data_IF_461367884746
#
_entry.id   IF_461367884746
#
_cell.length_a   1.000
_cell.length_b   1.000
_cell.length_c   1.000
_cell.angle_alpha   90.00
_cell.angle_beta   90.00
_cell.angle_gamma   90.00
#
_symmetry.space_group_name_H-M   'P 1'
#
loop_
_entity.id
_entity.type
_entity.pdbx_description
1 polymer ?
#
# COMPACT_ATOMS: atom_id res chain seq x y z
N UNK A 1 3.53 11.54 7.88
CA UNK A 1 3.74 12.06 6.37
C UNK A 1 5.11 12.70 6.46
N UNK A 2 6.36 13.53 7.12
CA UNK A 2 7.49 13.92 7.26
C UNK A 2 8.45 12.78 6.84
N UNK A 3 8.54 11.64 7.69
CA UNK A 3 9.42 10.62 6.79
C UNK A 3 9.10 9.98 5.49
N UNK A 4 7.85 10.00 4.65
CA UNK A 4 7.74 9.79 3.56
C UNK A 4 8.60 11.26 2.57
N UNK A 5 8.26 12.44 2.62
CA UNK A 5 8.91 13.20 2.15
C UNK A 5 10.67 13.37 2.62
N UNK A 6 11.30 12.87 3.68
CA UNK A 6 12.61 12.78 3.53
C UNK A 6 12.84 11.61 2.91
N UNK A 7 12.50 10.63 2.71
CA UNK A 7 12.82 9.07 2.02
C UNK A 7 12.58 9.83 0.29
N UNK A 8 11.77 11.05 -0.14
CA UNK A 8 11.56 10.99 -1.10
C UNK A 8 12.67 11.91 -1.97
N UNK A 9 13.00 12.81 -1.02
CA UNK A 9 14.36 13.83 -1.24
C UNK A 9 15.58 12.49 -0.83
N UNK A 10 15.49 11.83 0.05
CA UNK A 10 16.86 10.90 0.02
C UNK A 10 17.44 10.07 -1.20
N UNK A 11 16.47 9.84 -1.54
CA UNK A 11 16.17 8.90 -3.07
C UNK A 11 16.14 9.83 -4.49
N UNK A 12 15.80 10.52 -3.94
CA UNK A 12 15.49 11.63 -5.32
C UNK A 12 14.20 10.82 -6.28
N UNK A 13 13.39 10.45 -5.63
CA UNK A 13 13.16 9.36 -6.26
C UNK A 13 10.86 9.76 -5.84
N UNK A 14 10.14 10.44 -6.62
CA UNK A 14 9.10 10.71 -5.94
C UNK A 14 8.07 9.31 -6.65
N UNK A 15 8.57 8.24 -7.32
CA UNK A 15 7.98 6.76 -7.57
C UNK A 15 7.25 5.67 -6.31
N UNK A 16 6.45 5.24 -6.46
CA UNK A 16 5.85 4.30 -5.77
C UNK A 16 5.59 3.13 -6.79
N UNK A 17 6.06 1.92 -6.19
CA UNK A 17 6.39 0.40 -6.80
C UNK A 17 4.95 -0.09 -6.23
N UNK A 18 3.95 -0.54 -7.10
CA UNK A 18 2.60 -0.90 -7.11
C UNK A 18 2.40 -2.38 -6.62
N UNK A 19 2.59 -3.23 -5.48
CA UNK A 19 2.60 -4.87 -5.29
C UNK A 19 1.67 -5.13 -5.28
N UNK A 20 1.06 -5.32 -6.64
CA UNK A 20 -0.26 -5.85 -6.76
C UNK A 20 -0.21 -7.11 -7.74
N UNK A 21 0.07 -8.08 -7.02
CA UNK A 21 0.71 -9.58 -8.36
C UNK A 21 -0.78 -9.88 -8.77
N UNK A 22 -0.85 -10.48 -9.90
CA UNK A 22 -1.81 -11.41 -9.90
C UNK A 22 -0.96 -12.61 -10.77
N UNK A 23 -1.79 -14.02 -10.27
CA UNK A 23 -1.05 -14.93 -11.59
C UNK A 23 -0.39 -14.69 -12.52
N UNK A 24 -0.89 -13.69 -13.03
CA UNK A 24 -0.66 -13.85 -14.67
C UNK A 24 0.33 -12.41 -14.95
N UNK A 25 0.66 -12.22 -13.51
CA UNK A 25 1.92 -10.98 -13.54
C UNK A 25 3.66 -11.92 -12.81
N UNK A 26 3.44 -13.10 -12.63
CA UNK A 26 3.67 -14.15 -11.60
C UNK A 26 4.65 -15.36 -13.21
N UNK A 27 6.12 -14.82 -13.34
CA UNK A 27 6.99 -15.94 -13.94
C UNK A 27 6.19 -17.54 -13.70
N UNK A 28 5.68 -18.15 -14.86
CA UNK A 28 4.81 -19.51 -14.77
C UNK A 28 5.48 -20.31 -14.20
N UNK A 29 7.13 -20.55 -14.54
CA UNK A 29 7.89 -21.22 -13.58
C UNK A 29 8.05 -21.86 -12.04
N UNK A 30 7.06 -20.30 -11.26
CA UNK A 30 6.60 -20.51 -10.32
C UNK A 30 5.95 -21.34 -9.91
N UNK A 31 4.78 -22.00 -10.79
CA UNK A 31 4.00 -23.07 -11.28
C UNK A 31 4.14 -24.40 -11.39
N UNK A 32 5.32 -24.49 -11.68
CA UNK A 32 5.90 -25.49 -12.53
C UNK A 32 5.66 -26.90 -11.21
N UNK A 33 4.87 -28.11 -11.49
CA UNK A 33 4.28 -28.90 -10.65
C UNK A 33 2.80 -28.48 -9.65
N UNK A 34 2.44 -27.58 -10.15
CA UNK A 34 1.42 -27.40 -9.44
C UNK A 34 0.46 -28.19 -9.32
N UNK A 35 0.08 -28.75 -10.48
CA UNK A 35 -1.21 -29.29 -10.06
C UNK A 35 -1.08 -31.18 -9.52
N UNK A 36 0.26 -31.52 -9.57
CA UNK A 36 0.77 -32.69 -8.95
C UNK A 36 0.38 -32.57 -7.58
N UNK A 37 0.53 -30.86 -6.86
CA UNK A 37 0.09 -30.58 -5.60
C UNK A 37 -0.98 -30.28 -5.07
N UNK A 38 -1.17 -29.61 -6.17
CA UNK A 38 -3.30 -28.69 -6.19
C UNK A 38 -4.13 -29.98 -6.16
N UNK A 39 -3.78 -31.22 -7.07
CA UNK A 39 -5.20 -31.86 -7.96
C UNK A 39 -6.19 -31.52 -8.51
N UNK A 40 -7.03 -32.04 -7.96
CA UNK A 40 -8.56 -31.18 -8.81
C UNK A 40 -8.78 -29.99 -7.63
N UNK A 41 -8.46 -28.90 -8.76
CA UNK A 41 -9.02 -27.56 -8.39
C UNK A 41 -10.40 -27.45 -7.54
N UNK A 42 -11.55 -28.61 -8.14
CA UNK A 42 -12.55 -28.02 -8.45
C UNK A 42 -13.42 -28.81 -7.22
N UNK A 43 -12.38 -29.21 -6.16
CA UNK A 43 -12.68 -29.91 -4.58
C UNK A 43 -12.18 -28.05 -3.67
N UNK A 44 -12.62 -28.38 -2.61
CA UNK A 44 -12.77 -27.87 -1.40
C UNK A 44 -11.00 -27.33 -0.83
N UNK A 45 -10.79 -29.05 -1.39
CA UNK A 45 -9.30 -29.24 -0.66
C UNK A 45 -8.12 -28.84 -2.06
N UNK A 46 -8.15 -28.86 -3.22
CA UNK A 46 -7.99 -27.92 -4.58
C UNK A 46 -7.56 -26.86 -4.16
N UNK A 47 -8.74 -26.19 -3.79
CA UNK A 47 -8.83 -24.68 -3.58
C UNK A 47 -8.30 -24.05 -2.56
N UNK A 48 -7.76 -24.58 -1.37
CA UNK A 48 -6.83 -23.85 -0.16
C UNK A 48 -5.90 -24.39 -0.35
N UNK A 49 -5.54 -25.65 -1.21
CA UNK A 49 -4.16 -25.92 -1.27
C UNK A 49 -3.44 -24.43 -2.76
N UNK A 50 -4.09 -24.82 -3.56
CA UNK A 50 -3.89 -23.34 -4.77
C UNK A 50 -3.86 -22.07 -3.98
N UNK A 51 -4.70 -21.80 -3.31
CA UNK A 51 -4.64 -20.49 -2.42
C UNK A 51 -3.25 -20.55 -1.46
N UNK A 52 -3.02 -21.50 -1.06
CA UNK A 52 -1.94 -21.30 0.07
C UNK A 52 -0.71 -21.30 -1.02
N UNK A 53 -0.16 -21.61 -2.10
CA UNK A 53 0.24 -22.27 -3.59
C UNK A 53 0.88 -20.62 -3.83
N UNK A 54 -0.31 -20.00 -4.63
CA UNK A 54 -0.20 -19.00 -4.60
C UNK A 54 -0.01 -17.98 -3.95
N UNK A 55 -0.53 -18.00 -2.83
CA UNK A 55 0.32 -17.09 -1.18
C UNK A 55 1.75 -17.00 -1.01
N UNK A 56 1.95 -18.09 -0.88
CA UNK A 56 4.26 -18.60 -0.94
C UNK A 56 4.58 -17.24 -2.73
N UNK A 57 4.12 -17.93 -3.47
CA UNK A 57 4.59 -17.42 -4.87
C UNK A 57 4.36 -15.88 -4.59
N UNK A 58 3.29 -15.39 -4.28
CA UNK A 58 3.52 -13.73 -4.31
C UNK A 58 4.09 -13.42 -3.34
N UNK A 59 4.48 -14.12 -1.96
CA UNK A 59 5.57 -13.34 -1.21
C UNK A 59 6.71 -13.91 -1.73
N UNK A 60 7.12 -14.82 -2.27
CA UNK A 60 8.35 -14.94 -3.11
C UNK A 60 8.60 -13.88 -4.48
N UNK A 61 7.46 -13.62 -5.17
CA UNK A 61 7.76 -12.73 -6.20
C UNK A 61 7.67 -11.13 -5.86
N UNK A 62 7.28 -10.63 -4.40
CA UNK A 62 7.23 -9.54 -4.33
C UNK A 62 8.50 -9.18 -2.86
N UNK A 63 9.22 -10.26 -2.69
CA UNK A 63 10.27 -10.28 -2.14
C UNK A 63 11.32 -9.63 -2.91
N UNK A 64 11.82 -10.52 -4.39
CA UNK A 64 12.72 -10.25 -4.85
C UNK A 64 12.32 -8.65 -5.73
N UNK A 65 11.02 -8.38 -5.76
CA UNK A 65 11.06 -7.20 -6.14
C UNK A 65 11.26 -5.96 -4.95
N UNK A 66 10.89 -5.95 -3.70
CA UNK A 66 11.00 -5.70 -2.55
C UNK A 66 12.51 -5.09 -2.63
N UNK A 67 13.71 -6.35 -2.60
CA UNK A 67 15.33 -6.74 -2.47
C UNK A 67 15.72 -5.85 -3.32
N UNK A 68 14.76 -5.86 -5.10
CA UNK A 68 15.89 -5.11 -5.80
C UNK A 68 15.86 -3.76 -6.07
N UNK A 69 14.45 -2.79 -5.25
CA UNK A 69 14.32 -1.60 -5.26
C UNK A 69 14.02 -1.09 -4.19
N UNK A 70 14.80 -1.29 -2.78
CA UNK A 70 14.54 -0.74 -1.39
C UNK A 70 15.54 0.59 -1.26
N UNK A 71 16.59 0.43 -1.87
CA UNK A 71 17.52 1.60 -1.90
C UNK A 71 17.24 2.72 -3.07
N UNK A 72 16.47 2.20 -3.66
CA UNK A 72 16.23 3.41 -4.88
C UNK A 72 14.64 4.09 -4.69
N UNK A 73 13.52 3.68 -4.26
CA UNK A 73 12.28 4.13 -4.07
C UNK A 73 11.98 4.30 -2.92
N UNK A 74 11.34 5.77 -2.24
CA UNK A 74 10.46 5.69 -0.79
C UNK A 74 9.50 4.92 -0.51
N UNK A 75 8.72 4.07 -1.51
CA UNK A 75 7.43 3.98 -0.63
C UNK A 75 6.73 2.60 -1.82
N UNK A 76 6.40 1.52 -0.94
CA UNK A 76 5.72 0.74 -1.62
C UNK A 76 4.34 0.93 -1.60
N UNK A 77 3.32 0.32 -2.43
CA UNK A 77 1.70 0.46 -2.53
C UNK A 77 1.16 -0.88 -2.58
N UNK A 78 0.71 -1.35 -1.51
CA UNK A 78 0.17 -3.12 -1.72
C UNK A 78 -1.32 -2.81 -1.50
N UNK A 79 -1.75 -3.07 -2.73
CA UNK A 79 -3.51 -3.65 -3.03
C UNK A 79 -3.99 -4.62 -2.78
N UNK A 80 -4.54 -4.56 -1.18
CA UNK A 80 -5.21 -5.97 -0.58
C UNK A 80 -6.19 -6.86 -1.27
N UNK A 81 -7.25 -6.00 -2.47
CA UNK A 81 -8.07 -6.65 -3.06
C UNK A 81 -7.16 -7.79 -3.55
N UNK A 82 -5.79 -8.02 -3.92
CA UNK A 82 -5.65 -8.88 -5.11
C UNK A 82 -4.65 -10.46 -3.71
N UNK A 83 -5.14 -9.58 -3.04
CA UNK A 83 -4.60 -11.18 -1.33
C UNK A 83 -6.28 -11.39 -1.12
N UNK A 84 -6.96 -10.76 -0.95
CA UNK A 84 -8.40 -10.95 -0.59
C UNK A 84 -8.95 -11.93 -1.21
N UNK A 85 -8.58 -12.00 -2.77
CA UNK A 85 -9.03 -13.02 -3.56
C UNK A 85 -8.71 -14.27 -2.83
N UNK A 86 -7.59 -14.54 -2.40
CA UNK A 86 -7.15 -16.23 -1.81
C UNK A 86 -7.61 -16.45 -0.62
N UNK A 87 -8.55 -15.70 0.34
CA UNK A 87 -9.06 -15.61 0.90
C UNK A 87 -8.35 -15.25 2.48
N UNK A 88 -8.04 -16.53 3.49
CA UNK A 88 -7.22 -16.02 5.02
C UNK A 88 -5.57 -16.24 4.36
N UNK A 89 -5.08 -17.17 3.55
CA UNK A 89 -3.78 -17.59 3.05
C UNK A 89 -3.64 -16.53 2.53
N UNK A 90 -4.28 -15.48 1.23
CA UNK A 90 -3.96 -14.30 0.72
C UNK A 90 -3.48 -13.19 1.76
N UNK A 91 -4.29 -13.02 2.83
CA UNK A 91 -4.03 -12.02 3.89
C UNK A 91 -2.86 -12.45 4.64
N UNK A 92 -2.56 -13.66 4.43
CA UNK A 92 -0.93 -13.80 5.03
C UNK A 92 -0.07 -13.44 4.41
N UNK A 93 0.07 -13.13 3.11
CA UNK A 93 0.34 -12.80 1.87
C UNK A 93 1.01 -11.36 2.22
N UNK A 94 -0.64 -10.66 2.36
CA UNK A 94 -0.67 -9.43 2.28
C UNK A 94 0.09 -8.82 3.28
N UNK A 95 -0.17 -9.31 4.97
CA UNK A 95 0.67 -9.21 6.05
C UNK A 95 2.36 -9.38 5.96
N UNK A 96 2.66 -10.16 5.57
CA UNK A 96 3.68 -10.61 5.41
C UNK A 96 4.78 -9.79 4.00
N UNK A 97 4.16 -9.43 3.15
CA UNK A 97 4.44 -8.76 1.86
C UNK A 97 5.01 -6.94 2.76
N UNK A 98 4.03 -6.40 3.29
CA UNK A 98 3.64 -5.77 4.15
C UNK A 98 5.21 -5.47 5.38
N UNK A 99 5.42 -6.42 5.77
CA UNK A 99 6.34 -6.81 6.77
C UNK A 99 7.47 -6.67 6.62
N UNK A 100 7.87 -7.15 4.59
CA UNK A 100 9.00 -7.77 4.09
C UNK A 100 9.32 -6.28 3.72
N UNK A 101 8.59 -5.48 3.06
CA UNK A 101 8.62 -3.83 2.97
C UNK A 101 9.11 -2.97 3.90
N UNK A 102 8.39 -3.24 5.12
CA UNK A 102 9.03 -2.45 6.07
C UNK A 102 10.09 -2.75 6.77
N UNK A 103 10.02 -3.43 7.15
CA UNK A 103 11.76 -4.30 7.37
C UNK A 103 12.97 -3.79 5.99
N UNK A 104 12.56 -3.23 5.14
CA UNK A 104 13.71 -3.31 4.27
C UNK A 104 13.37 -1.74 3.94
N UNK A 105 12.65 -0.82 5.10
CA UNK A 105 12.86 0.38 5.20
C UNK A 105 11.95 1.52 3.99
N UNK A 106 10.71 0.91 3.69
CA UNK A 106 10.26 1.31 2.92
C UNK A 106 8.99 1.74 3.24
N UNK A 107 8.26 2.86 2.64
CA UNK A 107 7.12 3.54 3.39
C UNK A 107 5.91 2.54 2.69
N UNK A 108 5.14 1.79 3.54
CA UNK A 108 3.92 1.33 3.23
C UNK A 108 2.86 1.62 3.04
N UNK A 109 2.00 1.40 1.63
CA UNK A 109 0.68 2.15 1.34
C UNK A 109 -0.02 0.88 1.62
N UNK A 110 -1.09 1.11 2.53
CA UNK A 110 -2.20 -0.11 2.07
C UNK A 110 -3.04 0.47 1.36
N UNK A 111 -3.45 0.13 -0.17
CA UNK A 111 -4.38 0.45 -0.64
C UNK A 111 -5.78 -0.12 -0.14
N UNK A 112 -6.60 0.03 0.54
CA UNK A 112 -7.72 -0.66 1.29
C UNK A 112 -9.28 0.06 0.42
N UNK A 113 -9.12 1.26 0.43
CA UNK A 113 -10.08 2.38 0.39
C UNK A 113 -11.04 2.09 0.69
N UNK A 114 -11.07 2.02 2.13
CA UNK A 114 -12.20 1.11 3.03
C UNK A 114 -13.10 3.01 3.42
N UNK A 115 -14.72 2.46 3.26
CA UNK A 115 -15.29 3.50 3.50
C UNK A 115 -16.50 2.65 4.03
N UNK A 116 -16.50 3.35 5.57
CA UNK A 116 -17.87 2.55 6.27
C UNK A 116 -17.97 3.83 7.27
N UNK A 117 -18.89 3.71 8.80
CA UNK A 117 -19.43 5.13 9.65
C UNK A 117 -19.01 4.24 10.73
N UNK A 118 -18.61 5.14 11.86
CA UNK A 118 -18.77 4.84 13.49
C UNK A 118 -17.80 3.58 13.45
N UNK A 119 -18.53 2.53 14.24
CA UNK A 119 -17.77 1.46 14.88
C UNK A 119 -16.57 0.51 13.84
N UNK A 120 -17.75 0.34 12.73
CA UNK A 120 -17.09 0.05 12.00
C UNK A 120 -15.98 0.30 11.03
N UNK A 121 -16.01 1.79 10.70
CA UNK A 121 -14.56 2.78 10.60
C UNK A 121 -13.98 2.72 11.25
N UNK A 122 -13.87 2.52 12.54
CA UNK A 122 -13.03 2.69 13.97
C UNK A 122 -12.31 0.77 13.70
N UNK A 123 -12.83 -0.22 13.43
CA UNK A 123 -12.79 -1.62 13.33
C UNK A 123 -11.70 -1.51 12.06
N UNK A 124 -11.87 -0.87 10.85
CA UNK A 124 -11.03 -0.60 9.68
C UNK A 124 -9.42 0.23 9.82
N UNK A 125 -9.72 0.83 11.39
CA UNK A 125 -8.96 2.02 11.36
C UNK A 125 -7.37 1.33 11.95
N UNK A 126 -7.88 0.11 12.56
CA UNK A 126 -6.85 -1.25 13.30
C UNK A 126 -5.52 -1.04 12.22
N UNK A 127 -5.86 -1.09 10.83
CA UNK A 127 -4.80 -1.11 9.89
C UNK A 127 -3.91 -0.11 10.26
N UNK A 128 -4.31 0.79 10.63
CA UNK A 128 -3.15 2.14 11.57
C UNK A 128 -2.47 1.46 12.81
N UNK A 129 -3.34 1.39 13.52
CA UNK A 129 -3.09 1.74 15.52
C UNK A 129 -2.80 0.11 15.84
N UNK A 130 -3.04 -1.28 15.06
CA UNK A 130 -2.71 -2.24 14.96
C UNK A 130 -4.19 -3.64 15.84
N UNK A 131 -3.77 -4.13 16.93
CA UNK A 131 -4.76 -4.60 17.62
C UNK A 131 -5.39 -3.87 18.77
N UNK A 132 -6.82 -3.78 18.23
CA UNK A 132 -8.45 -3.62 19.65
C UNK A 132 -7.71 -3.72 20.56
N UNK A 133 -7.09 -2.92 21.41
CA UNK A 133 -6.56 -3.21 22.80
C UNK A 133 -7.51 -3.17 23.68
N UNK A 134 -8.21 -4.58 24.85
CA UNK A 134 -9.38 -4.46 25.41
C UNK A 134 -9.36 -2.80 26.44
N UNK A 135 -10.34 -2.49 26.86
CA UNK A 135 -10.26 -1.58 28.19
C UNK A 135 -9.84 -2.25 29.24
N UNK A 136 -9.12 -1.20 30.28
CA UNK A 136 -8.55 -1.57 31.53
C UNK A 136 -9.17 -2.57 32.23
N UNK A 137 -10.40 -2.43 32.48
CA UNK A 137 -11.74 -2.53 33.09
C UNK A 137 -12.17 -4.32 32.51
N UNK A 138 -12.18 -4.31 31.10
CA UNK A 138 -12.70 -5.75 30.61
C UNK A 138 -10.89 -6.63 31.21
N UNK A 139 -9.85 -5.77 30.92
CA UNK A 139 -8.58 -6.85 31.18
C UNK A 139 -8.84 -7.42 32.58
N UNK A 140 -8.99 -6.63 33.20
CA UNK A 140 -9.19 -6.65 35.04
C UNK A 140 -9.96 -7.65 35.14
N UNK A 141 -11.41 -7.87 34.59
CA UNK A 141 -12.10 -8.51 34.68
C UNK A 141 -11.86 -10.06 34.51
N UNK A 142 -10.94 -10.06 33.25
CA UNK A 142 -10.52 -11.71 32.64
C UNK A 142 -9.79 -12.31 33.69
N UNK A 143 -8.91 -11.43 35.00
CA UNK A 143 -7.99 -11.97 36.11
C UNK A 143 -8.94 -12.19 36.92
N UNK A 144 -10.13 -12.16 37.09
CA UNK A 144 -11.31 -12.22 38.60
C UNK A 144 -12.60 -13.45 38.59
N UNK A 145 -12.01 -14.38 37.59
CA UNK A 145 -12.91 -15.27 37.67
C UNK A 145 -12.30 -17.08 37.21
N UNK A 146 -11.43 -17.82 38.41
CA UNK A 146 -11.21 -19.16 38.32
C UNK A 146 -9.97 -19.81 37.15
N UNK A 147 -9.28 -20.56 37.86
CA UNK A 147 -8.15 -21.34 37.56
C UNK A 147 -7.97 -21.09 36.00
N UNK A 148 -6.91 -20.64 35.53
CA UNK A 148 -6.42 -21.13 34.01
C UNK A 148 -6.96 -22.20 33.75
N UNK A 149 -8.48 -22.46 33.09
CA UNK A 149 -8.50 -23.91 31.90
C UNK A 149 -7.48 -24.17 31.30
N UNK A 150 -7.40 -25.68 31.24
CA UNK A 150 -6.24 -26.09 30.27
C UNK A 150 -6.33 -25.87 28.65
N UNK A 151 -7.19 -24.47 28.49
CA UNK A 151 -7.06 -24.01 26.76
C UNK A 151 -6.45 -23.17 26.27
N UNK A 152 -4.85 -23.03 27.68
CA UNK A 152 -4.17 -22.00 26.78
C UNK A 152 -3.70 -22.79 25.74
N UNK A 153 -3.35 -23.76 25.66
CA UNK A 153 -2.41 -24.44 24.83
C UNK A 153 -2.88 -24.76 23.00
N UNK A 154 -4.35 -24.03 23.24
CA UNK A 154 -4.29 -24.00 21.49
C UNK A 154 -4.42 -22.26 21.13
N UNK A 155 -3.58 -21.30 22.01
CA UNK A 155 -2.94 -20.01 21.14
C UNK A 155 -1.79 -20.39 21.52
N UNK A 156 -1.22 -21.04 21.92
CA UNK A 156 0.37 -21.42 22.09
C UNK A 156 1.22 -21.74 20.67
N UNK A 157 0.63 -22.71 20.10
CA UNK A 157 0.57 -23.49 18.49
C UNK A 157 0.85 -22.34 17.81
N UNK A 158 0.17 -20.90 17.76
CA UNK A 158 0.27 -19.55 16.91
C UNK A 158 1.30 -18.70 17.08
N UNK A 159 1.75 -18.96 18.52
CA UNK A 159 3.11 -17.94 18.90
C UNK A 159 4.64 -18.72 18.69
N UNK A 160 4.44 -20.13 19.04
CA UNK A 160 5.63 -20.75 18.77
C UNK A 160 5.53 -20.95 16.79
N UNK A 161 6.51 -20.10 16.48
CA UNK A 161 7.30 -20.59 14.43
C UNK A 161 8.86 -20.82 15.67
N UNK A 162 9.24 -21.95 15.18
CA UNK A 162 10.43 -22.53 15.42
C UNK A 162 11.68 -21.67 15.06
N UNK A 163 12.47 -20.87 15.98
CA UNK A 163 13.89 -20.47 15.73
C UNK A 163 14.74 -20.65 16.76
N UNK A 164 15.49 -21.25 15.95
CA UNK A 164 17.49 -21.65 16.10
C UNK A 164 17.42 -21.24 17.22
N UNK A 165 17.86 -22.12 18.32
CA UNK A 165 18.51 -21.81 19.57
C UNK A 165 19.79 -21.59 19.50
N UNK A 166 20.46 -20.56 18.81
CA UNK A 166 21.52 -20.65 18.61
C UNK A 166 22.56 -18.84 18.52
N UNK A 167 22.20 -17.62 18.45
CA UNK A 167 22.62 -16.35 18.64
C UNK A 167 21.99 -15.56 20.02
N UNK A 168 23.12 -15.00 20.83
CA UNK A 168 22.83 -14.42 21.44
C UNK A 168 22.78 -12.61 20.64
N UNK A 169 22.10 -12.26 21.54
CA UNK A 169 21.29 -10.28 22.08
C UNK A 169 21.62 -9.24 21.06
N UNK A 170 20.40 -8.92 21.01
CA UNK A 170 20.17 -7.69 20.91
C UNK A 170 18.84 -7.29 20.99
N UNK A 171 18.73 -6.43 22.02
CA UNK A 171 17.46 -5.94 22.58
C UNK A 171 16.00 -6.41 22.02
N UNK A 172 15.71 -7.63 23.18
CA UNK A 172 14.99 -8.34 22.80
C UNK A 172 13.43 -7.68 23.30
N UNK A 173 13.13 -6.50 23.30
CA UNK A 173 12.09 -5.78 23.81
C UNK A 173 11.23 -5.74 23.19
N UNK A 174 10.92 -5.60 21.68
CA UNK A 174 10.16 -4.95 20.53
C UNK A 174 9.79 -5.54 19.66
N UNK A 175 9.58 -6.66 18.92
CA UNK A 175 9.40 -7.31 17.71
C UNK A 175 8.55 -8.68 18.47
N UNK A 176 7.01 -8.09 18.64
CA UNK A 176 6.29 -9.11 18.95
C UNK A 176 5.24 -8.79 17.13
N UNK A 177 4.98 -9.68 16.95
CA UNK A 177 4.35 -10.06 15.27
C UNK A 177 2.95 -8.90 15.62
N UNK A 178 3.07 -7.37 14.89
CA UNK A 178 2.78 -6.78 14.73
C UNK A 178 1.55 -6.86 13.34
N UNK A 179 -0.01 -6.92 13.21
CA UNK A 179 -0.53 -7.43 12.65
C UNK A 179 -0.79 -6.79 11.43
N UNK A 180 -0.15 -5.11 11.33
CA UNK A 180 -0.42 -4.41 10.32
C UNK A 180 0.76 -3.32 10.55
N UNK A 181 1.47 -3.92 9.15
CA UNK A 181 2.85 -2.95 8.96
C UNK A 181 3.16 -1.72 7.49
N UNK A 182 1.44 -1.04 7.94
CA UNK A 182 0.98 -0.14 6.99
C UNK A 182 1.43 0.84 7.43
N UNK A 183 2.18 1.78 7.25
CA UNK A 183 2.52 3.17 7.57
C UNK A 183 1.53 4.80 6.97
N UNK A 184 0.86 4.05 6.11
CA UNK A 184 -0.65 4.59 5.51
C UNK A 184 -1.37 3.90 5.06
N UNK A 185 -2.71 4.44 4.68
CA UNK A 185 -4.05 3.57 4.44
C UNK A 185 -4.41 4.60 3.10
N UNK A 186 -4.97 3.91 2.46
CA UNK A 186 -6.19 4.85 1.56
C UNK A 186 -7.57 4.25 2.02
N UNK A 187 -8.34 5.79 2.11
CA UNK A 187 -9.56 5.59 2.36
C UNK A 187 -10.83 6.13 1.58
N UNK A 188 -12.46 5.75 1.51
CA UNK A 188 -13.10 6.55 0.61
C UNK A 188 -14.04 7.40 1.24
N UNK A 189 -14.05 8.80 1.28
CA UNK A 189 -14.58 9.72 1.86
C UNK A 189 -16.44 10.05 1.60
N UNK A 190 -17.00 9.45 0.86
CA UNK A 190 -18.52 9.67 0.23
C UNK A 190 -19.15 9.16 1.53
N UNK A 191 -19.01 8.86 2.64
CA UNK A 191 -19.95 8.82 3.52
C UNK A 191 -19.53 10.28 4.86
N UNK A 192 -18.99 11.11 4.30
CA UNK A 192 -18.27 11.64 5.00
C UNK A 192 -17.33 11.65 6.27
N UNK A 193 -17.31 12.95 6.97
CA UNK A 193 -16.29 12.95 8.32
C UNK A 193 -16.49 11.77 8.90
N UNK A 194 -17.21 11.25 9.58
CA UNK A 194 -17.88 10.14 10.06
C UNK A 194 -17.31 8.70 9.74
N UNK A 195 -17.24 8.85 8.64
CA UNK A 195 -15.89 7.75 8.02
C UNK A 195 -14.89 7.71 7.86
N UNK A 196 -13.72 9.31 8.17
CA UNK A 196 -12.67 9.14 7.82
C UNK A 196 -12.52 9.96 9.24
N UNK A 197 -13.33 10.19 10.31
CA UNK A 197 -12.25 10.82 11.64
C UNK A 197 -12.05 9.51 12.37
N UNK A 198 -12.37 8.00 12.52
CA UNK A 198 -11.83 7.19 12.47
C UNK A 198 -10.22 6.72 12.24
N UNK A 199 -10.42 7.05 11.04
CA UNK A 199 -8.78 6.67 10.35
C UNK A 199 -7.78 7.95 11.12
N UNK A 200 -8.43 9.17 10.73
CA UNK A 200 -7.31 10.33 11.08
C UNK A 200 -6.96 10.19 12.85
N UNK A 201 -7.89 9.54 13.40
CA UNK A 201 -7.64 9.84 15.10
C UNK A 201 -6.76 8.72 14.88
N UNK A 202 -6.80 7.56 14.61
CA UNK A 202 -5.51 6.14 14.41
C UNK A 202 -4.42 6.70 13.73
N UNK A 203 -4.43 7.37 13.08
CA UNK A 203 -3.23 7.95 12.27
C UNK A 203 -2.19 9.22 13.34
N UNK A 204 -2.71 9.71 13.81
CA UNK A 204 -2.76 10.36 14.68
C UNK A 204 -1.62 9.59 16.11
N UNK A 205 -2.85 8.74 16.56
CA UNK A 205 -1.80 7.68 17.98
C UNK A 205 -1.29 6.95 17.45
N UNK A 206 -1.21 6.71 16.25
CA UNK A 206 0.16 5.43 15.53
C UNK A 206 1.25 6.24 14.96
N UNK A 207 1.59 7.48 14.95
CA UNK A 207 1.91 8.40 13.76
C UNK A 207 2.14 7.90 12.81
N UNK A 208 1.14 7.71 11.75
CA UNK A 208 1.23 6.82 10.79
C UNK A 208 -0.17 8.29 9.92
N UNK A 209 -0.38 7.96 8.71
CA UNK A 209 -0.71 8.71 7.49
C UNK A 209 -2.27 7.86 6.90
N UNK A 210 -3.06 9.10 6.02
CA UNK A 210 -3.63 8.05 4.99
C UNK A 210 -3.64 9.12 4.15
N UNK A 211 -4.78 8.25 2.87
CA UNK A 211 -4.98 9.03 1.49
C UNK A 211 -5.85 8.65 1.32
N UNK A 212 -6.71 9.87 0.90
CA UNK A 212 -8.36 10.15 0.97
C UNK A 212 -8.70 10.32 -0.87
N UNK A 213 -9.84 9.51 -1.28
CA UNK A 213 -10.77 9.03 -2.48
C UNK A 213 -10.55 10.38 -3.16
N UNK A 214 -9.93 11.47 -3.73
CA UNK A 214 -10.68 13.03 -4.31
C UNK A 214 -11.02 13.06 -5.86
N UNK A 215 -9.84 12.34 -6.59
CA UNK A 215 -10.18 12.35 -7.94
C UNK A 215 -9.54 10.96 -8.49
N UNK A 216 -10.07 10.32 -9.20
CA UNK A 216 -9.58 8.93 -9.61
C UNK A 216 -9.46 9.15 -11.21
N UNK A 217 -8.91 8.15 -11.97
CA UNK A 217 -8.08 7.98 -13.13
C UNK A 217 -8.98 7.28 -13.62
N UNK A 218 -9.98 6.20 -13.28
CA UNK A 218 -11.21 5.33 -14.29
C UNK A 218 -11.47 5.97 -15.04
N UNK A 219 -12.03 5.34 -16.14
CA UNK A 219 -13.06 6.04 -16.95
C UNK A 219 -14.11 6.50 -16.90
N UNK A 220 -15.09 5.56 -15.69
CA UNK A 220 -16.38 6.19 -15.24
C UNK A 220 -15.85 7.05 -13.96
N UNK A 221 -14.98 7.24 -13.59
CA UNK A 221 -14.91 8.47 -12.31
C UNK A 221 -15.86 9.78 -12.57
N UNK A 222 -16.27 9.85 -13.71
CA UNK A 222 -16.92 11.38 -13.97
C UNK A 222 -18.39 11.57 -13.72
N UNK A 223 -18.97 10.08 -13.47
CA UNK A 223 -20.66 10.06 -12.99
C UNK A 223 -21.07 10.54 -11.83
N UNK A 224 -19.72 10.35 -10.70
CA UNK A 224 -20.24 10.68 -9.53
C UNK A 224 -19.32 12.32 -9.48
N UNK A 225 -18.00 11.99 -9.79
CA UNK A 225 -16.93 12.77 -9.45
C UNK A 225 -17.19 14.41 -9.73
N UNK A 226 -17.49 14.81 -11.15
CA UNK A 226 -17.84 16.03 -11.75
C UNK A 226 -19.33 16.03 -11.73
N UNK A 227 -20.15 15.80 -10.92
CA UNK A 227 -21.41 16.51 -10.81
C UNK A 227 -21.11 17.80 -9.98
N UNK A 228 -21.87 18.41 -10.10
CA UNK A 228 -21.84 19.63 -9.85
C UNK A 228 -23.10 20.25 -8.84
N UNK A 229 -22.44 20.54 -7.48
CA UNK A 229 -23.23 21.06 -6.59
C UNK A 229 -23.64 22.64 -6.70
N UNK A 230 -24.86 23.11 -5.89
CA UNK A 230 -25.54 24.32 -6.00
C UNK A 230 -24.73 25.42 -5.82
N UNK A 231 -23.77 24.97 -5.56
CA UNK A 231 -22.11 26.49 -5.44
C UNK A 231 -21.45 26.71 -6.20
N UNK A 232 -21.91 26.05 -7.40
CA UNK A 232 -20.85 25.83 -8.63
C UNK A 232 -19.43 25.07 -8.34
N UNK A 233 -19.72 23.95 -7.59
CA UNK A 233 -18.36 23.56 -7.32
C UNK A 233 -18.60 21.75 -7.31
N UNK A 234 -17.37 21.18 -7.64
CA UNK A 234 -17.62 19.35 -8.49
C UNK A 234 -17.65 18.93 -6.87
N UNK A 235 -18.13 17.35 -6.96
CA UNK A 235 -18.02 17.03 -5.81
C UNK A 235 -16.81 16.48 -5.17
N UNK A 236 -15.36 16.11 -6.57
CA UNK A 236 -14.03 16.00 -6.11
C UNK A 236 -13.73 17.14 -5.48
N UNK A 237 -14.21 18.77 -5.75
CA UNK A 237 -13.91 19.53 -4.91
C UNK A 237 -14.09 20.16 -3.19
N UNK A 238 -15.35 19.70 -2.95
CA UNK A 238 -15.90 19.41 -1.79
C UNK A 238 -15.11 18.32 -0.76
N UNK A 239 -14.49 17.71 -1.78
CA UNK A 239 -13.38 16.32 -0.99
C UNK A 239 -12.54 17.04 -1.04
N UNK A 240 -12.01 17.83 -1.54
CA UNK A 240 -10.69 18.39 -2.11
C UNK A 240 -10.64 19.37 -0.73
N UNK A 241 -11.43 19.99 -0.07
CA UNK A 241 -11.41 21.03 0.59
C UNK A 241 -11.91 20.57 2.21
N UNK A 242 -12.21 19.37 2.02
CA UNK A 242 -12.37 18.13 3.35
C UNK A 242 -10.90 17.77 4.07
N UNK A 243 -10.33 17.40 2.97
CA UNK A 243 -8.92 16.76 2.96
C UNK A 243 -8.39 18.01 3.56
N UNK A 244 -8.06 19.08 3.33
CA UNK A 244 -7.53 20.05 3.52
C UNK A 244 -8.16 20.39 5.37
N UNK A 245 -9.57 20.66 5.61
CA UNK A 245 -10.18 20.50 6.82
C UNK A 245 -9.79 19.21 7.63
N UNK A 246 -9.82 18.26 7.56
CA UNK A 246 -9.20 16.95 8.00
C UNK A 246 -7.73 16.91 8.32
N UNK A 247 -7.06 17.42 8.08
CA UNK A 247 -5.39 17.84 7.70
C UNK A 247 -4.89 18.72 8.21
N UNK A 248 -5.83 19.88 8.90
CA UNK A 248 -5.86 21.39 9.23
C UNK A 248 -4.43 20.79 10.46
N UNK A 249 -5.09 20.22 11.52
CA UNK A 249 -4.10 20.28 13.00
C UNK A 249 -3.10 19.06 12.84
N UNK A 250 -2.49 18.77 11.68
CA UNK A 250 -1.80 17.37 11.36
C UNK A 250 -0.48 17.81 10.68
N UNK A 251 -0.56 18.89 10.59
CA UNK A 251 0.78 19.59 9.51
C UNK A 251 2.23 19.35 10.03
N UNK A 252 2.80 18.65 9.36
CA UNK A 252 4.03 17.82 9.93
C UNK A 252 5.48 19.25 9.69
N UNK A 253 6.35 18.92 9.85
CA UNK A 253 7.51 19.64 9.97
C UNK A 253 8.04 20.17 8.78
N UNK A 254 7.65 19.28 7.90
CA UNK A 254 7.97 19.17 6.43
C UNK A 254 7.02 20.15 5.42
N UNK A 255 5.81 20.63 6.25
CA UNK A 255 4.55 21.62 5.62
C UNK A 255 3.19 20.46 5.20
N UNK A 256 3.34 19.23 5.21
CA UNK A 256 2.53 18.34 4.49
C UNK A 256 1.91 17.90 5.70
N UNK A 257 0.53 17.73 5.69
CA UNK A 257 -0.66 16.82 6.91
C UNK A 257 -0.47 15.55 6.86
N UNK A 258 -1.10 14.49 8.12
CA UNK A 258 -1.15 13.52 7.67
C UNK A 258 -2.42 12.97 6.76
N UNK A 259 -3.21 13.58 6.49
CA UNK A 259 -4.07 13.47 5.12
C UNK A 259 -3.24 14.05 3.74
N UNK A 260 -3.34 12.92 3.62
CA UNK A 260 -3.01 12.86 2.09
C UNK A 260 -4.44 12.85 0.86
N UNK A 261 -4.31 13.03 -0.49
CA UNK A 261 -5.32 12.63 -1.48
C UNK A 261 -4.69 12.02 -2.32
N UNK A 262 -6.20 10.95 -2.84
CA UNK A 262 -5.28 10.47 -4.46
C UNK A 262 -6.31 11.02 -5.49
N UNK A 263 -4.66 11.80 -5.83
CA UNK A 263 -5.58 12.33 -7.37
C UNK A 263 -5.08 11.69 -8.69
N UNK A 264 -5.54 11.21 -9.98
CA UNK A 264 -5.75 10.44 -10.99
C UNK A 264 -4.70 11.43 -11.78
N UNK A 265 -3.74 10.50 -12.52
CA UNK A 265 -2.35 11.01 -13.26
C UNK A 265 -3.45 11.83 -14.87
N UNK A 266 -4.74 11.05 -15.37
CA UNK A 266 -5.30 11.13 -16.44
C UNK A 266 -6.27 12.67 -16.77
N UNK A 267 -5.75 13.73 -15.71
CA UNK A 267 -6.47 15.21 -16.02
C UNK A 267 -5.73 16.09 -15.46
N UNK A 268 -4.52 16.65 -16.35
CA UNK A 268 -3.43 17.57 -16.27
C UNK A 268 -4.26 18.89 -15.38
N UNK A 269 -4.77 19.45 -15.84
CA UNK A 269 -5.16 20.54 -15.82
C UNK A 269 -6.53 20.49 -14.40
N UNK A 270 -7.11 19.20 -13.94
CA UNK A 270 -7.66 18.93 -12.87
C UNK A 270 -6.79 18.94 -11.39
N UNK A 271 -5.52 17.72 -11.99
CA UNK A 271 -4.04 18.19 -10.66
C UNK A 271 -3.39 19.41 -10.53
N UNK A 272 -3.43 20.13 -11.80
CA UNK A 272 -3.06 21.27 -11.53
C UNK A 272 -4.03 22.72 -10.45
N UNK A 273 -4.95 22.65 -10.67
CA UNK A 273 -6.40 22.97 -9.97
C UNK A 273 -6.33 22.31 -8.17
N UNK A 274 -6.10 21.30 -8.47
CA UNK A 274 -6.42 20.37 -7.35
C UNK A 274 -5.13 20.81 -6.09
N UNK A 275 -3.88 20.67 -6.57
CA UNK A 275 -2.61 21.15 -6.49
C UNK A 275 -2.93 22.68 -5.58
N UNK A 276 -3.31 23.70 -6.53
CA UNK A 276 -3.39 24.91 -6.12
C UNK A 276 -4.17 24.70 -4.68
N UNK A 277 -5.37 24.03 -4.83
CA UNK A 277 -6.18 24.15 -3.38
C UNK A 277 -5.83 23.31 -2.61
N UNK A 278 -5.53 22.50 -2.02
CA UNK A 278 -4.90 21.54 -1.29
C UNK A 278 -3.39 21.43 -0.95
N UNK A 279 -2.83 22.87 -0.57
CA UNK A 279 -1.33 23.00 -0.89
C UNK A 279 -0.57 22.36 -0.13
N UNK A 280 -0.97 21.76 1.41
CA UNK A 280 -0.18 21.12 2.34
C UNK A 280 -0.38 19.44 2.19
N UNK A 281 -1.38 19.07 1.08
CA UNK A 281 -2.03 17.49 1.12
C UNK A 281 -0.74 16.83 0.79
N UNK A 282 -0.20 15.70 0.81
CA UNK A 282 0.80 14.85 -0.12
C UNK A 282 -0.07 13.96 -1.37
N UNK A 283 -0.24 14.12 -2.49
CA UNK A 283 -1.06 13.85 -3.80
C UNK A 283 -0.16 12.18 -3.89
N UNK A 284 -0.98 11.32 -3.76
CA UNK A 284 -0.75 9.64 -4.22
C UNK A 284 -1.83 9.96 -5.39
N UNK A 285 -0.63 9.54 -6.56
CA UNK A 285 -1.02 9.42 -7.52
C UNK A 285 -1.08 8.14 -8.48
N UNK A 286 -1.72 6.96 -8.66
CA UNK A 286 -2.15 6.06 -9.40
C UNK A 286 -2.17 6.44 -10.64
N UNK A 287 -2.08 5.39 -12.00
CA UNK A 287 -2.31 5.89 -13.15
C UNK A 287 -1.49 5.60 -14.18
N UNK A 288 -0.31 5.87 -13.50
CA UNK A 288 1.22 5.90 -14.35
C UNK A 288 1.63 5.25 -15.58
N UNK A 289 1.70 5.34 -16.88
CA UNK A 289 1.99 4.49 -17.73
C UNK A 289 1.07 3.07 -18.60
N UNK A 290 0.04 2.29 -16.91
CA UNK A 290 -0.87 1.32 -17.53
C UNK A 290 -1.72 2.63 -17.43
N UNK A 291 -3.06 3.59 -17.33
CA UNK A 291 -3.58 4.05 -17.61
C UNK A 291 -3.60 5.39 -18.36
N UNK A 292 -2.34 5.20 -19.16
CA UNK A 292 -2.06 6.45 -19.94
C UNK A 292 -1.74 7.53 -19.80
N UNK A 293 -1.25 8.03 -18.44
CA UNK A 293 -0.79 9.22 -17.44
C UNK A 293 1.13 9.21 -17.70
N UNK A 294 1.42 9.97 -17.87
CA UNK A 294 3.03 10.17 -18.29
C UNK A 294 3.26 11.55 -17.36
N UNK A 295 4.59 11.16 -17.44
CA UNK A 295 5.48 12.25 -16.37
C UNK A 295 5.09 13.59 -16.75
N UNK A 296 5.13 14.64 -17.79
CA UNK A 296 4.51 15.28 -18.33
C UNK A 296 3.07 15.60 -17.64
N UNK A 297 1.80 15.04 -17.92
CA UNK A 297 0.89 15.12 -16.94
C UNK A 297 0.10 15.17 -15.65
N UNK A 298 1.68 14.56 -14.82
CA UNK A 298 1.21 14.53 -13.34
C UNK A 298 2.64 15.38 -13.05
N UNK A 299 3.70 16.08 -13.46
CA UNK A 299 4.16 17.15 -13.11
C UNK A 299 3.39 18.78 -12.53
N UNK A 300 2.55 18.78 -13.10
CA UNK A 300 1.92 20.18 -12.79
C UNK A 300 1.28 19.60 -11.67
N UNK A 301 0.84 18.52 -10.84
CA UNK A 301 0.54 17.88 -9.58
C UNK A 301 1.74 18.13 -8.38
N UNK A 302 2.81 18.33 -8.64
CA UNK A 302 3.80 18.89 -7.87
C UNK A 302 3.68 20.58 -7.47
N UNK A 303 3.90 20.50 -6.42
CA UNK A 303 4.31 22.42 -6.02
C UNK A 303 5.89 23.00 -6.65
N UNK A 304 5.56 23.69 -6.54
CA UNK A 304 7.14 25.12 -7.19
C UNK A 304 8.16 24.56 -7.10
N UNK A 305 8.63 23.34 -5.88
CA UNK A 305 9.76 22.52 -4.89
C UNK A 305 9.86 21.42 -5.84
N UNK A 306 8.97 21.24 -6.29
CA UNK A 306 8.88 19.75 -7.15
C UNK A 306 8.22 18.86 -5.88
N UNK A 307 8.16 19.01 -4.84
CA UNK A 307 7.28 18.18 -3.49
C UNK A 307 6.14 18.00 -3.89
N UNK A 308 5.17 17.29 -2.41
CA UNK A 308 4.08 17.36 -2.35
C UNK A 308 3.08 16.26 -3.33
N UNK A 309 3.66 15.19 -3.94
CA UNK A 309 2.72 14.01 -4.77
C UNK A 309 4.28 12.93 -5.32
N UNK A 310 3.57 11.82 -5.09
CA UNK A 310 3.71 10.38 -5.25
C UNK A 310 3.70 9.91 -6.27
N UNK A 311 4.01 9.45 -7.17
CA UNK A 311 3.78 8.72 -8.54
C UNK A 311 3.30 7.00 -8.41
N UNK A 312 2.46 5.77 -8.24
CA UNK A 312 2.61 4.87 -8.19
C UNK A 312 2.32 4.53 -9.75
N UNK A 313 2.79 3.31 -10.30
CA UNK A 313 3.09 2.32 -11.20
C UNK A 313 3.48 0.66 -10.63
N UNK A 314 2.31 -0.42 -11.07
CA UNK A 314 2.28 -1.36 -10.57
C UNK A 314 2.74 -2.43 -11.76
N UNK A 315 1.47 -2.44 -12.58
CA UNK A 315 1.90 -3.33 -13.58
C UNK A 315 3.00 -2.97 -15.20
N UNK A 316 3.25 -1.44 -14.69
CA UNK A 316 4.24 -0.85 -15.18
C UNK A 316 5.84 -1.36 -14.60
N UNK A 317 5.88 -1.84 -13.19
CA UNK A 317 7.15 -1.92 -13.00
C UNK A 317 7.17 -3.27 -12.77
N UNK A 318 6.22 -3.82 -11.77
CA UNK A 318 6.35 -5.36 -11.59
C UNK A 318 6.17 -6.15 -13.09
N UNK A 319 5.66 -5.88 -13.64
CA UNK A 319 5.61 -6.31 -15.15
C UNK A 319 6.43 -6.09 -16.21
N UNK A 320 7.64 -5.66 -15.72
CA UNK A 320 8.44 -5.40 -17.07
C UNK A 320 9.41 -6.45 -17.35
N UNK A 321 9.58 -7.30 -16.75
CA UNK A 321 10.11 -8.37 -17.08
C UNK A 321 9.47 -9.18 -18.16
N UNK A 322 8.71 -9.15 -18.21
CA UNK A 322 8.02 -9.73 -19.52
C UNK A 322 7.92 -9.12 -20.93
N UNK A 323 8.55 -8.26 -21.05
CA UNK A 323 9.17 -7.61 -22.13
C UNK A 323 10.72 -7.34 -22.81
N UNK A 324 11.24 -8.36 -21.84
CA UNK A 324 12.53 -8.43 -21.16
C UNK A 324 13.35 -9.21 -22.63
N UNK A 325 14.01 -9.28 -23.32
CA UNK A 325 14.18 -10.60 -24.40
C UNK A 325 14.86 -11.72 -23.78
N UNK A 326 15.38 -11.15 -22.60
CA UNK A 326 16.41 -12.51 -22.08
C UNK A 326 15.25 -13.62 -21.38
N UNK A 327 14.63 -13.07 -20.94
CA UNK A 327 13.22 -13.87 -20.36
C UNK A 327 12.47 -15.09 -21.79
N UNK A 328 12.66 -16.39 -20.94
CA UNK A 328 12.29 -17.51 -21.99
C UNK A 328 11.81 -18.66 -20.91
N UNK A 329 10.94 -19.54 -20.87
CA UNK A 329 10.14 -20.54 -20.35
C UNK A 329 11.33 -21.50 -20.00
N UNK A 330 12.48 -21.41 -20.32
CA UNK A 330 13.39 -22.71 -19.99
C UNK A 330 14.25 -21.72 -18.28
N UNK A 331 14.09 -20.70 -18.41
CA UNK A 331 14.87 -20.04 -16.81
C UNK A 331 14.40 -20.68 -16.11
N UNK A 332 15.48 -20.97 -15.11
CA UNK A 332 15.03 -21.84 -13.54
C UNK A 332 14.13 -20.46 -13.07
N UNK A 333 13.64 -21.20 -11.45
CA UNK A 333 12.57 -20.35 -10.85
C UNK A 333 13.68 -19.10 -10.43
N UNK A 334 14.80 -19.59 -9.74
CA UNK A 334 15.79 -18.67 -9.26
C UNK A 334 16.00 -17.43 -10.40
N UNK A 335 16.38 -17.53 -11.38
CA UNK A 335 16.98 -16.60 -13.00
C UNK A 335 16.09 -16.02 -12.92
N UNK A 336 14.95 -16.45 -12.77
CA UNK A 336 13.61 -15.72 -13.32
C UNK A 336 13.39 -14.89 -12.56
N UNK A 337 13.13 -15.15 -10.96
CA UNK A 337 12.87 -13.87 -10.27
C UNK A 337 13.96 -12.88 -10.10
N UNK A 338 14.94 -13.44 -10.26
CA UNK A 338 16.16 -12.15 -10.34
C UNK A 338 16.19 -11.22 -11.80
N UNK A 339 15.79 -11.79 -12.94
CA UNK A 339 15.29 -10.83 -14.52
C UNK A 339 14.10 -10.12 -13.81
N UNK A 340 13.19 -10.97 -12.55
CA UNK A 340 11.80 -9.49 -11.96
C UNK A 340 12.36 -8.70 -11.31
N UNK A 341 13.31 -8.97 -10.33
CA UNK A 341 13.89 -7.70 -9.60
C UNK A 341 14.84 -6.37 -10.55
N UNK A 342 15.65 -7.18 -11.28
CA UNK A 342 16.46 -6.58 -12.27
C UNK A 342 15.71 -5.39 -12.82
N UNK A 343 14.66 -5.96 -13.56
CA UNK A 343 13.18 -5.50 -14.88
C UNK A 343 12.67 -4.46 -13.71
N UNK A 344 11.87 -4.80 -12.58
CA UNK A 344 11.22 -3.86 -11.44
C UNK A 344 12.21 -2.38 -11.40
N UNK A 345 13.37 -2.79 -10.85
CA UNK A 345 14.57 -1.80 -10.71
C UNK A 345 15.09 -0.71 -11.90
N UNK A 346 14.53 -1.42 -12.89
CA UNK A 346 15.08 -0.71 -14.49
C UNK A 346 14.03 0.28 -14.72
N UNK A 347 13.06 0.14 -14.42
CA UNK A 347 11.74 0.64 -14.83
C UNK A 347 10.76 1.47 -13.59
N UNK A 348 11.65 0.97 -12.48
CA UNK A 348 11.35 2.13 -11.16
C UNK A 348 12.57 3.31 -11.75
N UNK A 349 13.79 3.06 -12.11
CA UNK A 349 14.82 4.09 -12.28
C UNK A 349 14.52 5.37 -13.50
N UNK A 350 14.16 4.05 -14.63
CA UNK A 350 13.28 4.83 -15.35
C UNK A 350 12.00 6.31 -15.49
N UNK A 351 11.02 5.20 -14.36
CA UNK A 351 9.99 6.61 -13.89
C UNK A 351 10.45 7.35 -13.59
N UNK A 352 11.60 7.25 -12.53
CA UNK A 352 11.95 8.45 -11.84
C UNK A 352 13.10 9.73 -12.65
N UNK A 353 13.62 9.26 -13.49
CA UNK A 353 14.69 10.19 -14.47
C UNK A 353 12.97 10.47 -15.29
N UNK A 354 12.32 9.89 -15.57
CA UNK A 354 10.83 10.68 -16.48
C UNK A 354 10.06 11.68 -15.67
N UNK A 355 10.08 11.50 -14.46
CA UNK A 355 9.21 12.34 -13.44
C UNK A 355 10.21 13.58 -12.97
N UNK A 356 11.19 13.66 -12.75
CA UNK A 356 12.60 14.56 -12.31
C UNK A 356 13.04 15.16 -13.60
N UNK A 357 13.18 14.69 -15.09
CA UNK A 357 13.18 15.35 -16.21
C UNK A 357 11.76 16.18 -16.07
N UNK A 358 10.72 16.26 -16.56
CA UNK A 358 9.68 16.49 -16.49
C UNK A 358 9.40 17.86 -15.28
N UNK A 359 9.71 17.62 -13.89
CA UNK A 359 9.66 18.84 -13.10
C UNK A 359 10.67 19.67 -13.55
N UNK A 360 11.32 19.47 -13.80
CA UNK A 360 13.00 20.64 -14.54
C UNK A 360 12.40 21.30 -15.33
N UNK A 361 11.33 20.71 -16.85
CA UNK A 361 11.13 21.07 -17.55
C UNK A 361 10.11 22.41 -17.46
N UNK A 362 9.29 22.05 -16.45
CA UNK A 362 8.15 23.16 -16.15
C UNK A 362 8.80 24.11 -15.01
N UNK A 363 9.75 24.07 -14.30
CA UNK A 363 10.94 25.70 -13.93
C UNK A 363 11.04 26.28 -14.91
#
# INVERSE_FOLDING_TARGET
MDKLVEAIRKFDNPSVVGLDPTIALLPPQLFAGAREIVGDIDTVKGRALWAAMVNAKFLEFNRSIINAVKDIVPAVKVQIAMYEALGPAGMMAYVETCRAAHEAGLHVIGDIKRGDIGSTAAAYAYHLSGIPRPNSEIFQAFDLSGGASENTSQCKCLADDERDEGKPDASREELGFFPWYEDSVTVNPYLGTDGIAPFVDAAQQADKDIFVLVRTSNPSSDEFQELMSDNDQRVYEHVADKVMQWGSDSVGDEGFSRVGAVVGATHPRVGASLRARMPRAMFLIPGYGAQGGTASDVAAMFDVHGEGAIVNSSRGIIGAWRKDPAYNSALSIEDSLQLVGMNARRAALDMRDALNTALKERS
#
